data_IF_345104693701
#
_entry.id   IF_345104693701
#
_cell.length_a   1.000
_cell.length_b   1.000
_cell.length_c   1.000
_cell.angle_alpha   90.00
_cell.angle_beta   90.00
_cell.angle_gamma   90.00
#
_symmetry.space_group_name_H-M   'P 1'
#
loop_
_entity.id
_entity.type
_entity.pdbx_description
1 polymer ?
#
# COMPACT_ATOMS: atom_id res chain seq x y z
N UNK A 1 11.53 24.99 -2.81
CA UNK A 1 10.74 24.82 -1.40
C UNK A 1 11.00 23.38 -1.20
N UNK A 2 11.67 22.95 0.29
CA UNK A 2 12.01 21.69 0.72
C UNK A 2 11.01 21.37 1.91
N UNK A 3 10.40 20.35 1.76
CA UNK A 3 9.34 20.54 2.71
C UNK A 3 10.12 19.39 3.72
N UNK A 4 9.28 18.86 4.84
CA UNK A 4 9.78 17.66 5.70
C UNK A 4 9.91 16.43 5.01
N UNK A 5 8.75 16.04 4.09
CA UNK A 5 8.94 14.87 3.78
C UNK A 5 10.01 14.44 3.11
N UNK A 6 10.86 15.60 2.32
CA UNK A 6 11.71 15.46 1.17
C UNK A 6 13.26 15.40 2.12
N UNK A 7 13.34 15.71 3.46
CA UNK A 7 14.23 15.75 4.46
C UNK A 7 14.42 14.21 5.26
N UNK A 8 13.08 13.71 4.57
CA UNK A 8 13.19 11.59 5.25
C UNK A 8 13.44 10.90 4.36
N UNK A 9 14.14 9.69 4.55
CA UNK A 9 14.24 8.25 3.29
C UNK A 9 13.07 7.45 4.13
N UNK A 10 12.23 7.82 4.78
CA UNK A 10 11.34 6.97 5.27
C UNK A 10 10.10 6.28 3.85
N UNK A 11 9.62 5.22 3.90
CA UNK A 11 8.19 4.91 3.52
C UNK A 11 6.77 6.12 3.59
N UNK A 12 5.86 6.24 3.07
CA UNK A 12 5.38 7.43 2.94
C UNK A 12 4.01 7.20 2.61
N UNK A 13 3.17 6.28 3.64
CA UNK A 13 1.65 6.01 3.71
C UNK A 13 0.84 7.58 3.94
N UNK A 14 0.05 7.33 2.66
CA UNK A 14 -1.48 8.43 2.55
C UNK A 14 -2.93 7.19 3.03
N UNK A 15 -2.98 7.54 3.74
CA UNK A 15 -4.38 6.62 4.71
C UNK A 15 -5.71 7.61 4.48
N UNK A 16 -6.49 6.90 4.05
CA UNK A 16 -8.26 7.84 3.96
C UNK A 16 -8.88 7.37 4.91
N UNK A 17 -9.44 7.98 5.94
CA UNK A 17 -10.73 7.20 6.60
C UNK A 17 -11.68 8.39 6.43
N UNK A 18 -13.06 7.52 6.85
CA UNK A 18 -14.51 7.96 6.58
C UNK A 18 -15.08 7.69 8.35
N UNK A 19 -15.84 8.32 8.30
CA UNK A 19 -17.02 8.09 9.37
C UNK A 19 -17.77 6.92 9.07
N UNK A 20 -18.66 6.40 10.29
CA UNK A 20 -19.38 5.42 9.82
C UNK A 20 -20.71 5.35 9.04
N UNK A 21 -20.95 6.97 8.94
CA UNK A 21 -22.18 6.79 7.93
C UNK A 21 -21.78 6.05 6.59
N UNK A 22 -22.93 5.33 5.78
CA UNK A 22 -22.46 4.59 4.76
C UNK A 22 -22.95 5.87 3.47
N UNK A 23 -21.77 5.58 2.63
CA UNK A 23 -22.19 6.68 1.36
C UNK A 23 -22.54 5.85 0.57
N UNK A 24 -23.41 6.24 -0.92
CA UNK A 24 -23.67 5.26 -1.92
C UNK A 24 -23.87 6.80 -2.73
N UNK A 25 -23.04 6.91 -3.52
CA UNK A 25 -23.03 8.05 -5.06
C UNK A 25 -22.42 7.54 -6.48
N UNK A 26 -22.60 7.69 -7.38
CA UNK A 26 -22.28 7.46 -8.77
C UNK A 26 -20.71 7.15 -8.74
N UNK A 27 -19.99 8.22 -8.06
CA UNK A 27 -18.88 8.43 -8.10
C UNK A 27 -17.83 7.65 -7.01
N UNK A 28 -18.64 7.34 -5.92
CA UNK A 28 -18.33 6.68 -4.59
C UNK A 28 -19.38 6.04 -4.35
N UNK A 29 -19.56 4.41 -4.75
CA UNK A 29 -20.30 3.52 -4.55
C UNK A 29 -20.46 3.17 -2.64
N UNK A 30 -18.80 3.40 -2.12
CA UNK A 30 -18.85 3.17 -0.53
C UNK A 30 -17.56 3.54 -0.37
N UNK A 31 -17.72 3.57 1.18
CA UNK A 31 -16.59 4.47 2.36
C UNK A 31 -15.33 3.72 1.66
N UNK A 32 -15.02 2.56 1.26
CA UNK A 32 -13.57 2.36 0.64
C UNK A 32 -13.15 2.98 -0.44
N UNK A 33 -14.18 3.03 -1.15
CA UNK A 33 -13.90 3.62 -2.36
C UNK A 33 -13.58 5.46 -2.35
N UNK A 34 -14.41 6.08 -1.77
CA UNK A 34 -14.38 7.20 -1.11
C UNK A 34 -12.79 7.41 -0.22
N UNK A 35 -13.08 6.68 0.55
CA UNK A 35 -11.21 7.16 1.46
C UNK A 35 -10.07 6.96 0.44
N UNK A 36 -10.22 5.64 -0.36
CA UNK A 36 -8.97 5.62 -1.38
C UNK A 36 -8.73 6.63 -1.96
N UNK A 37 -10.05 7.48 -2.99
CA UNK A 37 -9.99 8.51 -3.91
C UNK A 37 -9.69 9.65 -2.84
N UNK A 38 -10.33 10.37 -2.02
CA UNK A 38 -8.98 11.10 -0.92
C UNK A 38 -8.00 11.05 -0.81
N UNK A 39 -7.75 9.87 -0.36
CA UNK A 39 -5.91 9.27 -0.64
C UNK A 39 -5.28 9.38 -1.46
N UNK A 40 -5.56 9.29 -2.38
CA UNK A 40 -5.38 9.48 -3.83
C UNK A 40 -5.03 10.57 -4.07
N UNK A 41 -5.99 11.67 -4.15
CA UNK A 41 -5.95 12.66 -4.40
C UNK A 41 -4.74 13.88 -3.86
N UNK A 42 -4.50 13.54 -2.46
CA UNK A 42 -3.08 14.13 -1.90
C UNK A 42 -2.20 13.42 -2.53
N UNK A 43 -1.83 12.11 -2.49
CA UNK A 43 -0.87 11.30 -3.37
C UNK A 43 -0.59 12.40 -4.79
N UNK A 44 -1.83 12.70 -5.36
CA UNK A 44 -1.13 13.19 -6.82
C UNK A 44 -1.31 14.49 -6.73
N UNK A 45 -1.36 15.23 -5.48
CA UNK A 45 -0.81 16.65 -5.21
C UNK A 45 0.55 16.83 -4.90
N UNK A 46 0.81 15.69 -4.00
CA UNK A 46 2.49 15.67 -3.67
C UNK A 46 3.06 15.13 -4.69
N UNK A 47 2.82 14.26 -6.06
CA UNK A 47 3.45 13.94 -6.79
C UNK A 47 3.79 15.08 -7.78
N UNK A 48 3.03 15.90 -7.95
CA UNK A 48 3.02 16.94 -8.80
C UNK A 48 3.73 18.06 -8.52
N UNK A 49 3.70 18.33 -6.91
CA UNK A 49 4.24 19.21 -6.54
C UNK A 49 5.85 19.05 -6.21
N UNK A 50 6.16 17.73 -6.41
CA UNK A 50 7.83 16.82 -6.56
C UNK A 50 8.19 16.92 -4.83
N UNK A 51 7.18 17.19 -3.68
CA UNK A 51 6.91 17.01 -2.33
C UNK A 51 7.57 15.52 -1.65
N UNK A 52 7.98 14.50 -2.76
CA UNK A 52 8.16 13.35 -2.55
C UNK A 52 9.21 12.52 -3.63
N UNK A 53 9.70 11.56 -3.82
CA UNK A 53 9.77 10.55 -4.72
C UNK A 53 8.57 9.47 -5.12
N UNK A 54 7.83 9.46 -5.94
CA UNK A 54 6.56 8.27 -6.23
C UNK A 54 6.90 7.05 -5.69
N UNK A 55 8.04 6.64 -5.72
CA UNK A 55 8.10 5.71 -4.96
C UNK A 55 7.70 4.73 -3.99
N UNK A 56 8.24 6.02 -3.49
CA UNK A 56 8.23 5.87 -1.87
C UNK A 56 6.85 5.72 -0.81
N UNK A 57 6.02 6.19 -1.79
CA UNK A 57 4.46 6.30 -1.71
C UNK A 57 3.63 5.18 -1.95
N UNK A 58 2.61 4.84 -0.70
CA UNK A 58 1.61 4.00 -0.67
C UNK A 58 0.28 4.50 -0.45
N UNK A 59 -0.75 3.86 -0.73
CA UNK A 59 -2.34 4.64 -1.03
C UNK A 59 -2.70 3.84 -0.17
N UNK A 60 -3.01 3.93 1.33
CA UNK A 60 -4.13 2.98 2.17
C UNK A 60 -5.25 3.74 2.15
N UNK A 61 -6.56 2.84 2.50
CA UNK A 61 -7.80 3.05 2.84
C UNK A 61 -8.02 1.97 3.64
N UNK A 62 -9.33 2.67 4.66
CA UNK A 62 -9.37 2.38 5.96
C UNK A 62 -11.07 2.61 6.06
N UNK A 63 -11.93 3.06 5.40
CA UNK A 63 -12.71 3.71 5.22
C UNK A 63 -13.55 3.62 7.38
N UNK A 64 -14.38 3.52 7.30
CA UNK A 64 -14.70 3.31 8.67
C UNK A 64 -13.84 2.72 10.04
N UNK A 65 -13.34 1.76 9.23
CA UNK A 65 -12.95 -0.04 10.54
C UNK A 65 -11.73 1.02 11.19
N UNK A 66 -11.47 2.44 11.44
CA UNK A 66 -9.84 2.89 12.20
C UNK A 66 -10.50 4.17 12.74
N UNK A 67 -11.99 4.36 13.52
CA UNK A 67 -12.30 5.07 13.77
C UNK A 67 -10.80 6.08 15.22
N UNK A 68 -10.82 7.39 14.73
CA UNK A 68 -9.91 7.95 15.82
C UNK A 68 -10.73 8.63 17.24
N UNK A 69 -12.12 8.40 17.29
CA UNK A 69 -13.07 8.71 18.35
C UNK A 69 -14.16 8.36 17.59
N UNK A 70 -15.10 7.75 18.75
CA UNK A 70 -16.57 7.41 18.83
C UNK A 70 -17.29 8.03 17.64
N UNK A 71 -18.41 7.50 16.89
CA UNK A 71 -19.29 7.81 15.78
C UNK A 71 -20.36 8.51 16.45
N UNK A 72 -20.27 8.94 18.07
CA UNK A 72 -21.37 9.28 18.90
C UNK A 72 -22.08 10.50 18.47
N UNK A 73 -21.10 11.20 17.67
CA UNK A 73 -21.47 13.15 17.82
C UNK A 73 -20.95 13.53 16.15
N UNK A 74 -21.67 14.71 16.05
CA UNK A 74 -20.90 15.07 14.73
C UNK A 74 -20.02 15.60 14.62
N UNK A 75 -19.26 16.16 15.77
CA UNK A 75 -18.10 16.65 15.57
C UNK A 75 -16.90 15.55 15.67
N UNK A 76 -17.51 14.27 16.62
CA UNK A 76 -16.39 12.83 16.20
C UNK A 76 -16.15 12.28 15.37
N UNK A 77 -17.41 11.93 14.21
CA UNK A 77 -17.39 12.22 12.70
C UNK A 77 -16.71 12.69 11.94
N UNK A 78 -16.74 14.13 12.04
CA UNK A 78 -16.08 15.17 11.34
C UNK A 78 -14.59 15.20 11.85
N UNK A 79 -13.82 14.74 12.67
CA UNK A 79 -12.77 13.73 12.92
C UNK A 79 -12.32 12.96 12.62
N UNK A 80 -13.15 12.19 12.22
CA UNK A 80 -13.22 10.71 11.65
C UNK A 80 -12.73 10.55 9.71
N UNK A 81 -13.52 11.64 9.58
CA UNK A 81 -13.34 11.83 7.97
C UNK A 81 -11.80 12.98 7.79
N UNK A 82 -10.53 11.73 7.93
CA UNK A 82 -9.60 12.28 7.91
C UNK A 82 -8.83 12.00 6.89
N UNK A 83 -7.38 12.15 6.11
CA UNK A 83 -6.21 11.99 5.74
C UNK A 83 -4.99 11.85 6.74
N UNK A 84 -4.58 10.57 6.70
CA UNK A 84 -3.09 10.34 7.53
C UNK A 84 -2.33 10.60 7.26
N UNK A 85 -1.02 10.87 7.19
CA UNK A 85 0.50 10.93 6.26
C UNK A 85 1.37 10.29 7.28
N UNK A 86 2.00 8.91 7.20
CA UNK A 86 3.22 8.52 7.76
C UNK A 86 4.23 8.31 7.11
N UNK A 87 4.98 8.80 7.87
CA UNK A 87 6.63 8.43 7.62
C UNK A 87 7.36 7.48 8.57
N UNK A 88 7.11 5.94 7.43
CA UNK A 88 7.76 4.85 8.40
C UNK A 88 9.65 4.89 8.27
N UNK A 89 9.93 5.15 9.07
CA UNK A 89 11.72 5.42 8.43
C UNK A 89 12.26 3.59 9.00
N UNK A 90 12.38 3.08 7.66
CA UNK A 90 13.05 1.83 8.22
C UNK A 90 14.66 2.19 9.02
N UNK A 91 14.73 1.65 10.18
CA UNK A 91 15.34 1.74 10.78
C UNK A 91 16.26 0.69 10.60
N UNK A 92 17.59 0.15 10.71
CA UNK A 92 18.57 -0.70 10.73
C UNK A 92 18.31 -2.47 10.88
N UNK A 93 17.52 -2.03 12.04
CA UNK A 93 16.68 -3.66 12.98
C UNK A 93 15.73 -3.70 12.09
N UNK A 94 14.74 -3.18 11.42
CA UNK A 94 13.82 -3.51 10.63
C UNK A 94 14.52 -3.86 9.58
N UNK A 95 15.09 -3.61 8.78
CA UNK A 95 15.68 -4.35 7.99
C UNK A 95 16.47 -6.00 8.03
N UNK A 96 16.62 -5.82 8.76
CA UNK A 96 17.36 -6.91 9.65
C UNK A 96 16.17 -8.10 10.18
N UNK A 97 14.98 -7.24 10.91
CA UNK A 97 13.64 -8.37 10.94
C UNK A 97 12.70 -9.09 9.74
N UNK A 98 12.78 -8.25 8.72
CA UNK A 98 12.18 -8.46 7.33
C UNK A 98 12.58 -9.00 6.53
N UNK A 99 14.41 -9.03 6.65
CA UNK A 99 15.27 -9.32 5.47
C UNK A 99 14.81 -10.78 4.76
N UNK A 100 14.16 -11.28 6.03
CA UNK A 100 14.39 -13.08 5.81
C UNK A 100 12.65 -13.57 5.10
N UNK A 101 11.78 -12.53 5.01
CA UNK A 101 10.35 -12.41 4.01
C UNK A 101 10.76 -12.38 2.27
N UNK A 102 12.02 -11.90 2.31
CA UNK A 102 11.86 -12.29 0.70
C UNK A 102 12.49 -13.44 0.15
N UNK A 103 11.46 -14.38 0.59
CA UNK A 103 12.04 -16.21 -0.03
C UNK A 103 12.47 -15.76 -1.83
N UNK A 104 13.64 -16.09 -2.26
CA UNK A 104 13.83 -16.12 -3.88
C UNK A 104 12.68 -17.05 -4.43
N UNK A 105 12.22 -16.39 -5.47
CA UNK A 105 11.12 -16.77 -6.32
C UNK A 105 12.25 -17.71 -7.09
N UNK A 106 12.68 -18.97 -6.77
CA UNK A 106 13.32 -19.85 -7.72
C UNK A 106 13.26 -20.90 -6.89
N UNK A 107 12.25 -21.87 -8.10
CA UNK A 107 12.67 -23.35 -8.24
C UNK A 107 11.11 -23.99 -8.59
N UNK A 108 10.96 -23.87 -9.80
CA UNK A 108 9.66 -24.48 -10.70
C UNK A 108 10.56 -24.62 -11.43
N UNK A 109 11.22 -25.73 -12.09
CA UNK A 109 11.48 -26.90 -13.16
C UNK A 109 12.19 -26.30 -14.44
N UNK A 110 13.07 -26.35 -14.28
CA UNK A 110 14.25 -26.87 -15.43
C UNK A 110 14.96 -28.17 -15.44
N UNK A 111 14.76 -28.97 -16.19
CA UNK A 111 15.71 -30.30 -15.87
C UNK A 111 15.74 -31.29 -15.51
N UNK A 112 15.39 -32.40 -15.80
CA UNK A 112 16.03 -33.81 -15.66
C UNK A 112 15.82 -34.99 -16.69
N UNK A 113 16.96 -34.37 -17.68
CA UNK A 113 18.07 -35.55 -18.03
C UNK A 113 17.89 -36.80 -17.56
N UNK A 114 18.18 -37.81 -18.59
CA UNK A 114 19.09 -37.70 -19.66
C UNK A 114 18.81 -39.90 -20.16
N UNK A 115 18.99 -39.58 -21.21
CA UNK A 115 19.70 -41.08 -21.68
C UNK A 115 19.06 -42.99 -21.39
N UNK A 116 18.45 -43.34 -22.65
CA UNK A 116 19.89 -44.76 -23.08
C UNK A 116 19.22 -44.80 -24.26
N UNK A 117 20.06 -45.08 -25.31
CA UNK A 117 19.86 -45.79 -26.22
C UNK A 117 19.92 -47.42 -26.20
N UNK A 118 19.76 -48.24 -27.24
CA UNK A 118 19.87 -49.71 -27.66
C UNK A 118 18.32 -50.21 -27.92
N UNK A 119 17.75 -50.68 -29.25
CA UNK A 119 18.41 -51.29 -30.75
C UNK A 119 17.69 -51.74 -31.19
N UNK A 120 17.93 -52.31 -32.40
CA UNK A 120 17.48 -53.24 -33.65
C UNK A 120 16.20 -54.29 -33.26
N UNK A 121 15.36 -54.93 -34.92
CA UNK A 121 14.37 -55.60 -34.71
C UNK A 121 12.80 -55.57 -35.49
N UNK A 122 12.69 -55.03 -36.52
CA UNK A 122 12.19 -55.79 -37.94
C UNK A 122 10.57 -56.56 -37.57
N UNK A 123 9.91 -56.57 -38.36
CA UNK A 123 9.62 -57.05 -38.93
C UNK A 123 8.33 -55.83 -40.11
#
# INVERSE_FOLDING_TARGET
>A
MSGILDQTQGRIIVAGHTDDVPIHTSFYPSNWVLSSARAASVVHYLANRKIADPSRIEIRAYADTQPALPNDSEANRARNRRIEIIVSFTNELDRLLHADSEQPDEARHQGSDTDTKSDAETD
#
